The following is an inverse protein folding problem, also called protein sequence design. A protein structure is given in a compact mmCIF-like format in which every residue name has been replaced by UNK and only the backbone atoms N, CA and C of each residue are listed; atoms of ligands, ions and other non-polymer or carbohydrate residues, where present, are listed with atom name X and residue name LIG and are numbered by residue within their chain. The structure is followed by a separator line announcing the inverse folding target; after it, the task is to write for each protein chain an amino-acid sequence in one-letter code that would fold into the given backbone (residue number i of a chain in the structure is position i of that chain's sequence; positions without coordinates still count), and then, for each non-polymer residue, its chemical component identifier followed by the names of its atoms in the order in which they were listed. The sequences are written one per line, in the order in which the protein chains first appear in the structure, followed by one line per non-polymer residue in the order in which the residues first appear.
data_IF_396241276618
#
_entry.id   IF_396241276618
#
_cell.length_a   1.000
_cell.length_b   1.000
_cell.length_c   1.000
_cell.angle_alpha   90.00
_cell.angle_beta   90.00
_cell.angle_gamma   90.00
#
_symmetry.space_group_name_H-M   'P 1'
#
loop_
_entity.id
_entity.type
_entity.pdbx_description
1 polymer ?
#
# COMPACT_ATOMS: atom_id res chain seq x y z
N UNK A 1 -0.12 1.33 -11.67
CA UNK A 1 -1.89 0.58 -11.28
C UNK A 1 -1.69 0.87 -9.34
N UNK A 2 -0.88 0.80 -8.40
CA UNK A 2 -0.94 1.54 -7.20
C UNK A 2 -0.99 2.74 -7.07
N UNK A 3 -0.76 4.12 -8.41
CA UNK A 3 -0.85 4.81 -8.06
C UNK A 3 -2.09 5.81 -8.92
N UNK A 4 -2.53 5.26 -8.98
CA UNK A 4 -4.02 4.88 -10.11
C UNK A 4 -5.30 4.04 -9.51
N UNK A 5 -5.26 3.79 -7.94
CA UNK A 5 -6.08 3.75 -7.14
C UNK A 5 -6.11 2.45 -6.68
N UNK A 6 -5.42 1.59 -7.35
CA UNK A 6 -5.34 -0.14 -6.91
C UNK A 6 -4.59 -0.42 -6.48
N UNK A 7 -4.90 -0.68 -5.03
CA UNK A 7 -4.18 -1.27 -3.77
C UNK A 7 -4.08 -2.40 -3.42
N UNK A 8 -5.16 -3.13 -4.05
CA UNK A 8 -5.53 -4.22 -4.01
C UNK A 8 -6.36 -4.77 -2.82
N UNK A 9 -6.03 -5.27 -1.87
CA UNK A 9 -6.73 -6.20 -0.51
C UNK A 9 -6.72 -4.95 0.46
N UNK A 10 -6.90 -3.73 0.70
CA UNK A 10 -7.23 -3.14 1.88
C UNK A 10 -8.64 -3.02 2.16
N UNK A 11 -8.69 -2.71 3.55
CA UNK A 11 -9.76 -2.27 3.98
C UNK A 11 -10.43 -0.84 3.63
N UNK A 12 -11.60 -0.72 3.76
CA UNK A 12 -12.14 0.98 3.63
C UNK A 12 -11.54 2.02 4.22
N UNK A 13 -11.30 1.27 5.19
CA UNK A 13 -10.01 2.79 6.25
C UNK A 13 -9.05 2.76 5.27
N UNK A 14 -7.75 2.29 5.20
CA UNK A 14 -6.53 2.38 4.94
C UNK A 14 -7.13 2.32 3.16
N UNK A 15 -8.12 2.29 2.37
CA UNK A 15 -8.35 2.71 1.30
C UNK A 15 -8.69 4.35 1.04
N UNK A 16 -9.42 5.03 2.19
CA UNK A 16 -9.75 6.25 2.59
C UNK A 16 -8.45 7.00 2.80
N UNK A 17 -7.98 6.58 3.79
CA UNK A 17 -6.24 7.30 3.87
C UNK A 17 -5.24 7.18 3.30
N UNK A 18 -5.42 5.99 1.96
CA UNK A 18 -4.52 6.13 0.70
C UNK A 18 -4.72 7.49 -0.46
N UNK A 19 -6.44 7.54 -0.41
CA UNK A 19 -7.01 8.34 -0.99
C UNK A 19 -6.87 10.02 -0.72
N UNK A 20 -6.69 9.95 0.81
CA UNK A 20 -6.43 11.24 1.20
C UNK A 20 -4.78 11.68 0.86
N UNK A 21 -3.86 10.12 1.21
CA UNK A 21 -2.79 10.59 1.37
C UNK A 21 -1.88 10.79 -0.18
N UNK A 22 -2.99 10.36 -1.51
CA UNK A 22 -2.70 10.11 -2.71
C UNK A 22 -2.84 12.00 -3.03
N UNK A 23 -3.77 12.94 -2.25
CA UNK A 23 -3.91 14.18 -2.69
C UNK A 23 -3.02 15.23 -1.65
N UNK A 24 -2.69 14.98 -0.40
CA UNK A 24 -1.69 15.42 -0.08
C UNK A 24 -0.13 14.87 0.24
N UNK A 25 -0.07 14.05 -0.93
CA UNK A 25 2.02 13.47 -1.42
C UNK A 25 2.21 13.04 0.23
N UNK A 26 1.50 12.14 1.31
CA UNK A 26 1.98 11.40 1.82
C UNK A 26 1.95 10.14 1.66
N UNK A 27 2.53 9.24 2.66
CA UNK A 27 3.26 7.82 1.87
C UNK A 27 1.80 6.83 1.65
N UNK A 28 2.10 6.17 0.70
CA UNK A 28 0.76 4.85 0.39
C UNK A 28 1.05 3.60 1.05
N UNK A 29 -0.02 2.64 1.36
CA UNK A 29 -0.55 1.85 1.57
C UNK A 29 -0.73 1.03 0.18
N UNK A 30 -0.17 -0.56 0.64
CA UNK A 30 -1.15 -1.76 -0.15
C UNK A 30 -0.75 -3.18 0.27
N UNK A 31 -2.05 -3.75 -0.35
CA UNK A 31 -2.05 -4.71 -0.06
C UNK A 31 -2.15 -6.12 -0.68
N UNK A 32 -1.62 -6.88 -1.27
CA UNK A 32 -1.68 -7.65 -2.00
C UNK A 32 -1.25 -9.32 -1.68
N UNK A 33 -2.65 -10.28 -1.76
CA UNK A 33 -1.90 -11.45 -1.73
C UNK A 33 -1.44 -12.03 -2.80
N UNK A 34 0.23 -12.90 -2.18
CA UNK A 34 1.03 -13.42 -3.31
C UNK A 34 0.11 -14.89 -3.43
N UNK A 35 0.43 -15.49 -4.44
CA UNK A 35 0.48 -17.09 -5.11
C UNK A 35 -0.01 -18.06 -3.69
N UNK A 36 1.57 -17.53 -2.69
CA UNK A 36 1.45 -18.67 -1.53
C UNK A 36 0.54 -18.25 -0.93
N UNK A 37 -0.84 -17.51 -1.06
CA UNK A 37 -1.37 -17.31 0.27
C UNK A 37 -0.90 -16.06 1.31
N UNK A 38 0.25 -15.60 1.62
CA UNK A 38 0.64 -14.81 1.72
C UNK A 38 -0.35 -13.31 1.67
N UNK A 39 -0.12 -12.31 2.70
CA UNK A 39 -0.19 -11.17 2.54
C UNK A 39 1.41 -10.31 2.22
N UNK A 40 0.93 -9.76 0.89
CA UNK A 40 2.31 -8.82 0.57
C UNK A 40 1.91 -6.93 0.86
N UNK A 41 2.63 -6.64 2.52
CA UNK A 41 2.63 -5.13 2.09
C UNK A 41 3.30 -4.32 1.70
N UNK A 42 3.30 -3.31 0.70
CA UNK A 42 3.56 -2.27 -0.07
C UNK A 42 4.00 -0.98 0.33
N UNK A 43 4.59 -0.57 1.04
CA UNK A 43 4.73 0.90 1.44
C UNK A 43 5.48 1.76 0.68
N UNK A 44 4.64 3.08 -0.08
CA UNK A 44 5.80 3.77 -0.59
C UNK A 44 5.86 5.70 0.29
N UNK A 45 7.07 5.89 0.30
CA UNK A 45 6.83 7.22 1.02
C UNK A 45 6.08 8.13 0.64
N UNK A 46 6.75 9.01 1.02
CA UNK A 46 5.80 10.25 0.65
C UNK A 46 6.03 11.02 -1.03
N UNK A 47 7.38 11.31 -0.36
CA UNK A 47 8.46 11.65 -1.76
C UNK A 47 8.67 10.62 -2.83
N UNK A 48 7.88 9.64 -3.02
CA UNK A 48 8.03 8.59 -3.76
C UNK A 48 9.61 7.98 -4.05
N UNK A 49 10.46 8.01 -3.10
CA UNK A 49 11.77 7.82 -3.37
C UNK A 49 11.76 6.39 -2.99
N UNK A 50 11.28 5.76 -2.08
CA UNK A 50 10.93 4.88 -2.01
C UNK A 50 10.02 3.61 -1.65
N UNK A 51 10.12 2.42 -2.27
CA UNK A 51 8.93 1.50 -1.96
C UNK A 51 9.74 0.61 -1.09
N UNK A 52 9.03 0.26 -0.06
CA UNK A 52 9.53 -0.73 1.09
C UNK A 52 8.25 -1.92 0.91
N UNK A 53 8.74 -3.62 0.31
CA UNK A 53 7.85 -4.46 0.01
C UNK A 53 8.09 -5.45 1.46
N UNK A 54 6.83 -5.91 1.91
CA UNK A 54 7.13 -6.43 3.88
C UNK A 54 6.27 -7.75 3.20
N UNK A 55 6.63 -8.45 4.19
CA UNK A 55 5.85 -9.88 4.35
C UNK A 55 5.16 -9.40 5.70
N UNK A 56 3.82 -10.50 6.57
CA UNK A 56 3.26 -9.86 7.40
C UNK A 56 4.52 -10.45 8.76
N UNK A 57 5.26 -11.84 8.70
CA UNK A 57 5.92 -11.81 9.46
C UNK A 57 7.24 -10.92 9.41
N UNK A 58 7.33 -9.85 8.49
CA UNK A 58 8.09 -8.76 8.90
C UNK A 58 7.68 -7.21 9.64
N UNK A 59 6.09 -7.30 10.20
CA UNK A 59 5.93 -6.55 10.56
C UNK A 59 5.22 -7.31 11.93
#
# INVERSE_FOLDING_TARGET
RHAIGDWGELEPTDVAENKYSLIHGLRLLSSYQTYAGERLWIITEADRSATTLLLPDEY
#
